data_IF_913593818455
#
_entry.id   IF_913593818455
#
_cell.length_a   1.000
_cell.length_b   1.000
_cell.length_c   1.000
_cell.angle_alpha   90.00
_cell.angle_beta   90.00
_cell.angle_gamma   90.00
#
_symmetry.space_group_name_H-M   'P 1'
#
loop_
_entity.id
_entity.type
_entity.pdbx_description
1 polymer ?
#
# COMPACT_ATOMS: atom_id res chain seq x y z
N UNK A 1 10.18 8.60 -21.80
CA UNK A 1 8.77 8.91 -21.97
C UNK A 1 8.14 7.90 -20.82
N UNK A 2 8.01 8.01 -19.69
CA UNK A 2 7.34 7.44 -18.57
C UNK A 2 5.93 7.10 -18.91
N UNK A 3 5.38 5.88 -19.43
CA UNK A 3 3.92 5.97 -19.37
C UNK A 3 3.05 5.80 -18.46
N UNK A 4 2.31 6.66 -17.70
CA UNK A 4 1.62 6.46 -16.24
C UNK A 4 0.09 5.69 -16.31
N UNK A 5 0.40 4.66 -15.97
CA UNK A 5 -0.72 3.70 -15.96
C UNK A 5 -1.06 3.20 -14.20
N UNK A 6 -2.08 3.45 -13.75
CA UNK A 6 -2.66 3.45 -12.66
C UNK A 6 -3.31 1.78 -12.44
N UNK A 7 -2.70 0.99 -11.80
CA UNK A 7 -3.43 -0.52 -11.28
C UNK A 7 -3.65 -0.64 -9.88
N UNK A 8 -5.16 -0.65 -10.18
CA UNK A 8 -5.23 -1.19 -8.46
C UNK A 8 -5.92 -2.59 -8.53
N UNK A 9 -4.17 -3.76 -8.13
CA UNK A 9 -4.30 -4.73 -7.98
C UNK A 9 -5.71 -5.44 -7.06
N UNK A 10 -6.92 -4.92 -7.24
CA UNK A 10 -7.95 -5.45 -6.71
C UNK A 10 -8.33 -7.14 -7.11
N UNK A 11 -7.32 -7.69 -6.70
CA UNK A 11 -8.62 -9.02 -7.49
C UNK A 11 -8.90 -10.46 -6.35
N UNK A 12 -9.89 -10.06 -6.31
CA UNK A 12 -10.21 -11.61 -5.43
C UNK A 12 -9.16 -12.43 -5.53
N UNK A 13 -8.16 -12.86 -5.06
CA UNK A 13 -7.31 -14.15 -5.08
C UNK A 13 -6.85 -14.40 -3.24
N UNK A 14 -6.76 -15.62 -3.26
CA UNK A 14 -6.66 -16.13 -1.83
C UNK A 14 -5.50 -16.50 -1.57
N UNK A 15 -4.83 -15.67 -2.24
CA UNK A 15 -3.42 -15.95 -2.26
C UNK A 15 -2.18 -15.11 -2.68
N UNK A 16 -1.50 -14.67 -1.50
CA UNK A 16 -0.33 -13.10 -2.15
C UNK A 16 0.18 -13.55 -3.24
N UNK A 17 1.03 -14.76 -3.50
CA UNK A 17 1.54 -15.07 -4.82
C UNK A 17 1.10 -14.85 -6.32
N UNK A 18 -0.40 -15.06 -6.43
CA UNK A 18 -1.42 -15.08 -7.50
C UNK A 18 -1.47 -13.65 -7.60
N UNK A 19 -1.87 -12.33 -6.15
CA UNK A 19 -1.30 -11.10 -6.62
C UNK A 19 0.16 -10.82 -7.06
N UNK A 20 1.00 -11.29 -6.76
CA UNK A 20 2.07 -10.72 -7.07
C UNK A 20 2.57 -11.19 -8.70
N UNK A 21 2.16 -12.32 -8.85
CA UNK A 21 2.28 -13.01 -9.89
C UNK A 21 1.85 -11.97 -11.34
N UNK A 22 0.16 -11.19 -11.02
CA UNK A 22 -0.90 -10.77 -11.90
C UNK A 22 0.27 -9.08 -11.85
N UNK A 23 0.49 -8.79 -10.94
CA UNK A 23 1.30 -7.46 -11.00
C UNK A 23 2.52 -7.48 -11.53
N UNK A 24 3.00 -8.73 -12.21
CA UNK A 24 4.07 -9.44 -12.91
C UNK A 24 3.40 -9.41 -14.45
N UNK A 25 2.74 -9.99 -14.83
CA UNK A 25 2.38 -10.02 -15.88
C UNK A 25 1.87 -8.70 -16.40
N UNK A 26 1.03 -7.41 -15.45
CA UNK A 26 0.75 -6.62 -16.06
C UNK A 26 2.17 -5.26 -15.83
N UNK A 27 3.06 -5.49 -15.54
CA UNK A 27 4.32 -5.40 -15.51
C UNK A 27 4.77 -5.55 -17.10
N UNK A 28 4.68 -6.98 -17.49
CA UNK A 28 5.85 -7.45 -18.64
C UNK A 28 4.51 -7.13 -19.62
N UNK A 29 3.48 -6.49 -19.99
CA UNK A 29 2.58 -6.27 -20.95
C UNK A 29 3.15 -4.05 -20.98
N UNK A 30 3.39 -3.75 -19.98
CA UNK A 30 4.09 -2.40 -20.48
C UNK A 30 5.32 -1.94 -21.38
N UNK A 31 5.68 -0.93 -22.22
CA UNK A 31 6.73 -0.98 -22.96
C UNK A 31 7.78 0.36 -22.03
N UNK A 32 8.81 -0.28 -21.60
CA UNK A 32 9.64 0.73 -20.92
C UNK A 32 9.64 0.53 -19.61
N UNK A 33 10.47 1.42 -18.92
CA UNK A 33 10.69 1.35 -17.33
C UNK A 33 9.38 2.00 -16.48
N UNK A 34 9.16 0.68 -15.23
CA UNK A 34 7.81 1.00 -14.86
C UNK A 34 8.10 1.60 -13.11
N UNK A 35 7.57 2.74 -13.00
CA UNK A 35 7.59 3.02 -11.64
C UNK A 35 5.98 2.43 -11.04
N UNK A 36 6.35 1.53 -10.19
CA UNK A 36 5.87 0.82 -9.25
C UNK A 36 5.05 1.54 -8.14
N UNK A 37 3.04 1.74 -7.48
CA UNK A 37 2.75 2.54 -6.76
C UNK A 37 2.33 1.76 -5.64
N UNK A 38 2.04 1.14 -4.81
CA UNK A 38 1.24 1.01 -3.91
C UNK A 38 0.98 1.58 -2.96
N UNK A 39 -0.53 1.43 -2.26
CA UNK A 39 -1.25 1.81 -1.28
C UNK A 39 -1.21 0.91 0.20
N UNK A 40 -1.00 0.55 1.48
CA UNK A 40 -1.70 -0.03 1.99
C UNK A 40 -0.86 -1.63 2.02
N UNK A 41 -2.40 -2.40 1.50
CA UNK A 41 -1.04 -4.21 1.27
C UNK A 41 -1.02 -4.02 0.41
N UNK A 42 -1.46 -3.20 -0.87
CA UNK A 42 -0.48 -2.93 -1.77
C UNK A 42 0.81 -2.76 -1.92
N UNK A 43 1.41 -2.01 -0.93
CA UNK A 43 2.77 -2.50 -0.43
C UNK A 43 3.26 -3.24 -0.68
N UNK A 44 2.99 -4.34 0.07
CA UNK A 44 3.43 -5.81 0.06
C UNK A 44 3.67 -6.51 -1.06
N UNK A 45 2.63 -6.38 -1.78
CA UNK A 45 2.68 -6.96 -3.13
C UNK A 45 3.95 -6.05 -3.80
N UNK A 46 3.72 -4.70 -3.85
CA UNK A 46 4.94 -4.51 -4.73
C UNK A 46 6.40 -4.39 -4.24
N UNK A 47 6.63 -4.84 -2.94
CA UNK A 47 7.75 -5.06 -2.69
C UNK A 47 8.30 -6.39 -3.00
N UNK A 48 7.77 -7.87 -3.13
CA UNK A 48 7.78 -8.59 -4.00
C UNK A 48 7.99 -8.54 -5.67
N UNK A 49 6.71 -7.97 -6.33
CA UNK A 49 6.49 -7.60 -7.67
C UNK A 49 7.82 -6.94 -8.35
N UNK A 50 8.10 -5.71 -7.68
CA UNK A 50 8.81 -5.41 -7.78
C UNK A 50 10.68 -5.43 -8.26
N UNK A 51 10.86 -6.81 -7.99
CA UNK A 51 11.76 -7.43 -8.19
C UNK A 51 11.91 -8.01 -9.99
N UNK A 52 10.69 -7.33 -10.49
CA UNK A 52 11.07 -7.19 -12.18
C UNK A 52 12.15 -6.47 -12.75
N UNK A 53 12.55 -6.91 -14.20
CA UNK A 53 13.80 -6.18 -14.63
C UNK A 53 13.03 -4.74 -15.00
N UNK A 54 11.88 -4.61 -15.22
CA UNK A 54 11.45 -3.28 -16.25
C UNK A 54 10.91 -2.52 -15.18
N UNK A 55 10.65 -2.94 -13.54
CA UNK A 55 10.62 -1.84 -12.63
C UNK A 55 11.79 -1.10 -12.35
N UNK A 56 11.91 0.04 -12.36
CA UNK A 56 12.59 1.03 -12.00
C UNK A 56 13.14 1.91 -10.66
N UNK A 57 11.91 1.81 -10.14
CA UNK A 57 11.73 2.49 -8.69
C UNK A 57 10.53 2.23 -8.10
N UNK A 58 10.30 2.33 -6.55
CA UNK A 58 9.19 1.95 -5.83
C UNK A 58 8.23 3.27 -5.17
N UNK A 59 7.09 3.59 -5.13
CA UNK A 59 6.19 4.58 -4.20
C UNK A 59 5.68 3.84 -3.33
N UNK A 60 5.61 4.05 -2.12
CA UNK A 60 4.69 3.73 -0.97
C UNK A 60 3.89 4.83 -0.58
N UNK A 61 2.09 4.65 -0.36
CA UNK A 61 1.63 5.68 0.24
C UNK A 61 0.70 4.71 1.08
N UNK A 62 0.97 5.41 2.10
CA UNK A 62 0.19 4.77 3.60
C UNK A 62 0.16 3.12 3.56
N UNK A 63 1.40 2.66 3.49
CA UNK A 63 1.68 1.21 2.76
C UNK A 63 2.33 0.48 3.78
N UNK A 64 2.29 -1.34 3.59
CA UNK A 64 3.16 -2.02 3.88
C UNK A 64 4.29 -2.35 3.28
N UNK A 65 5.44 -2.24 3.80
CA UNK A 65 7.16 -2.53 3.39
C UNK A 65 7.51 -3.36 3.70
N UNK A 66 7.43 -4.57 4.22
CA UNK A 66 7.76 -5.75 5.05
C UNK A 66 9.31 -5.97 4.40
N UNK A 67 10.86 -6.39 5.01
CA UNK A 67 11.83 -6.79 4.91
C UNK A 67 11.29 -8.14 4.77
N UNK A 68 12.94 -9.07 4.47
CA UNK A 68 12.92 -10.35 4.57
C UNK A 68 12.12 -10.94 5.57
N UNK A 69 11.58 -12.01 5.53
CA UNK A 69 10.85 -12.67 6.68
C UNK A 69 9.76 -12.14 7.60
N UNK A 70 9.57 -10.88 6.93
CA UNK A 70 8.29 -10.15 7.84
C UNK A 70 7.34 -10.33 6.89
N UNK A 71 5.89 -10.19 7.43
CA UNK A 71 4.69 -10.37 7.31
C UNK A 71 4.05 -8.92 7.32
N UNK A 72 3.07 -8.58 6.77
CA UNK A 72 2.22 -6.95 7.16
C UNK A 72 1.50 -7.45 8.21
N UNK A 73 0.90 -8.36 8.63
CA UNK A 73 0.45 -8.81 10.17
C UNK A 73 2.00 -8.94 11.26
N UNK A 74 2.84 -9.39 10.93
CA UNK A 74 4.20 -9.15 12.31
C UNK A 74 4.46 -7.57 12.13
N UNK A 75 4.55 -6.43 11.12
CA UNK A 75 4.35 -5.16 11.35
C UNK A 75 3.54 -5.03 12.39
N UNK A 76 1.78 -5.00 11.80
CA UNK A 76 0.88 -4.53 12.39
C UNK A 76 0.80 -5.04 14.12
N UNK A 77 1.23 -5.95 14.62
CA UNK A 77 1.91 -6.27 16.33
C UNK A 77 2.56 -5.48 16.69
N UNK A 78 3.60 -4.21 15.76
CA UNK A 78 4.91 -4.08 16.33
C UNK A 78 3.74 -2.55 17.24
N UNK A 79 3.22 -1.87 16.13
CA UNK A 79 2.15 -0.94 16.82
C UNK A 79 0.95 -1.38 16.42
N UNK A 80 0.27 -1.45 16.97
CA UNK A 80 -1.52 -1.86 16.69
C UNK A 80 -2.12 -0.72 16.78
N UNK A 81 -2.92 -0.96 15.22
CA UNK A 81 -3.77 0.52 14.95
C UNK A 81 -4.91 0.32 15.37
N UNK A 82 -5.48 1.95 15.79
CA UNK A 82 -6.69 1.93 16.03
C UNK A 82 -8.08 0.79 15.67
N UNK A 83 -8.04 1.05 14.29
CA UNK A 83 -9.25 0.13 13.49
C UNK A 83 -9.00 -1.12 13.99
N UNK A 84 -7.79 -1.73 14.38
CA UNK A 84 -8.05 -3.63 15.03
C UNK A 84 -9.12 -4.06 15.00
N UNK A 85 -9.66 -3.69 16.02
CA UNK A 85 -11.11 -3.77 17.23
C UNK A 85 -12.08 -3.93 15.81
N UNK A 86 -12.22 -3.28 14.74
CA UNK A 86 -13.67 -2.57 13.64
C UNK A 86 -13.12 -3.66 12.53
N UNK A 87 -11.96 -4.60 12.37
CA UNK A 87 -11.85 -5.75 11.05
C UNK A 87 -12.46 -7.06 11.62
N UNK A 88 -13.46 -7.45 10.93
CA UNK A 88 -13.85 -8.74 11.37
C UNK A 88 -13.49 -9.78 9.82
N UNK A 89 -13.46 -11.05 10.20
CA UNK A 89 -13.66 -12.19 9.12
C UNK A 89 -14.88 -12.21 8.81
N UNK A 90 -14.92 -12.35 7.49
CA UNK A 90 -15.94 -13.29 6.68
C UNK A 90 -16.01 -14.77 7.29
N UNK A 91 -17.22 -15.68 6.88
CA UNK A 91 -16.99 -16.72 6.82
C UNK A 91 -16.09 -17.62 6.02
N UNK A 92 -15.58 -17.02 4.94
CA UNK A 92 -14.74 -17.54 4.06
C UNK A 92 -13.24 -17.03 4.04
N UNK A 93 -13.12 -15.90 5.18
CA UNK A 93 -12.06 -15.60 5.75
C UNK A 93 -11.61 -14.14 5.02
N UNK A 94 -12.17 -13.63 4.47
CA UNK A 94 -11.87 -12.29 4.19
C UNK A 94 -12.18 -11.30 5.02
N UNK A 95 -11.05 -10.41 5.42
CA UNK A 95 -11.25 -9.27 6.26
C UNK A 95 -11.89 -8.36 5.98
N UNK A 96 -12.64 -7.76 6.71
CA UNK A 96 -13.73 -6.63 6.35
C UNK A 96 -13.74 -5.50 7.49
N UNK A 97 -13.70 -4.48 6.98
CA UNK A 97 -13.84 -3.49 7.97
C UNK A 97 -15.43 -3.25 8.17
N UNK A 98 -16.31 -3.22 9.53
CA UNK A 98 -17.44 -2.97 9.75
C UNK A 98 -17.88 -2.20 9.43
N UNK A 99 -19.22 -1.97 8.46
CA UNK A 99 -19.42 -0.83 7.74
C UNK A 99 -19.84 0.55 8.59
N UNK A 100 -20.34 0.16 9.88
CA UNK A 100 -20.82 1.25 10.82
C UNK A 100 -18.90 1.75 11.39
N UNK A 101 -18.28 1.47 11.08
CA UNK A 101 -16.90 2.22 11.96
C UNK A 101 -15.89 2.09 10.55
N UNK A 102 -16.24 2.05 9.40
CA UNK A 102 -15.28 2.42 8.27
C UNK A 102 -15.27 3.48 7.98
N UNK A 103 -16.04 4.56 8.37
CA UNK A 103 -15.56 6.49 7.93
C UNK A 103 -14.22 6.70 8.75
N UNK A 104 -14.82 6.51 10.13
CA UNK A 104 -13.71 6.92 11.55
C UNK A 104 -12.68 5.71 11.47
N UNK A 105 -12.30 4.61 11.21
CA UNK A 105 -10.69 4.10 10.78
C UNK A 105 -10.53 3.99 9.83
N UNK A 106 -10.81 4.18 8.46
CA UNK A 106 -10.61 4.24 7.20
C UNK A 106 -10.30 5.77 6.30
N UNK A 107 -10.79 6.35 6.61
CA UNK A 107 -11.46 8.00 6.02
C UNK A 107 -11.90 8.77 6.86
N UNK A 108 -11.72 9.05 7.88
CA UNK A 108 -12.20 10.24 8.57
C UNK A 108 -12.29 11.40 8.24
N UNK A 109 -11.05 11.68 7.53
CA UNK A 109 -10.88 13.03 7.11
C UNK A 109 -11.80 13.70 5.67
N UNK A 110 -12.36 12.44 5.30
CA UNK A 110 -13.43 12.30 4.09
C UNK A 110 -14.75 13.03 4.81
N UNK A 111 -15.37 13.28 3.76
CA UNK A 111 -17.16 13.28 3.81
C UNK A 111 -17.70 11.86 5.09
N UNK A 112 -18.80 12.17 5.16
CA UNK A 112 -19.62 11.09 5.62
C UNK A 112 -19.90 10.33 4.11
N UNK A 113 -20.21 11.16 3.06
CA UNK A 113 -21.15 10.43 2.50
C UNK A 113 -19.94 9.84 1.22
N UNK A 114 -18.80 9.88 1.06
CA UNK A 114 -17.46 9.51 0.49
C UNK A 114 -17.18 8.63 1.35
N UNK A 115 -17.35 8.70 2.40
CA UNK A 115 -16.85 7.47 3.72
C UNK A 115 -17.94 6.09 3.24
N UNK A 116 -19.03 6.57 3.25
CA UNK A 116 -20.26 5.57 3.17
C UNK A 116 -20.18 4.73 1.18
N UNK A 117 -19.86 5.51 0.36
CA UNK A 117 -19.12 4.97 -0.82
C UNK A 117 -18.12 3.68 -0.83
N UNK A 118 -17.09 4.39 -0.17
CA UNK A 118 -15.63 3.61 0.08
C UNK A 118 -16.27 2.65 0.65
N UNK A 119 -17.11 2.48 1.79
CA UNK A 119 -17.16 0.99 2.54
C UNK A 119 -18.47 0.34 1.86
N UNK A 120 -18.81 0.66 0.60
CA UNK A 120 -20.04 -0.15 0.08
C UNK A 120 -19.00 -0.54 -1.36
N UNK A 121 -18.43 0.29 -1.42
CA UNK A 121 -17.17 -0.05 -2.53
C UNK A 121 -15.55 -1.05 -1.86
N UNK A 122 -16.00 -1.72 -0.99
CA UNK A 122 -14.53 -2.33 -0.24
C UNK A 122 -14.69 -3.52 -0.67
N UNK A 123 -13.23 -3.85 -0.94
CA UNK A 123 -12.60 -4.97 -1.15
C UNK A 123 -11.73 -5.76 -0.23
N UNK A 124 -12.58 -6.84 0.67
CA UNK A 124 -11.43 -7.15 1.77
C UNK A 124 -10.54 -8.06 1.50
N UNK A 125 -9.47 -8.33 1.91
CA UNK A 125 -8.60 -8.98 1.06
C UNK A 125 -8.68 -10.14 2.78
N UNK A 126 -8.06 -11.57 1.86
CA UNK A 126 -8.05 -12.51 2.82
C UNK A 126 -7.08 -12.46 3.94
N UNK A 127 -7.89 -12.63 4.86
CA UNK A 127 -6.78 -12.53 6.07
C UNK A 127 -5.67 -12.92 6.10
N UNK A 128 -5.74 -14.29 6.01
CA UNK A 128 -4.29 -15.11 5.61
C UNK A 128 -3.45 -14.65 5.02
N UNK A 129 -3.44 -13.68 3.95
CA UNK A 129 -2.32 -13.13 3.22
C UNK A 129 -1.46 -12.08 4.23
N UNK A 130 -1.98 -11.74 5.36
CA UNK A 130 -1.42 -10.46 5.75
C UNK A 130 -0.37 -11.22 7.17
N UNK A 131 -0.58 -12.71 6.99
CA UNK A 131 0.70 -13.52 7.32
C UNK A 131 2.05 -14.10 6.79
N UNK A 132 1.41 -14.00 5.17
CA UNK A 132 2.50 -14.49 4.67
C UNK A 132 4.27 -13.39 4.57
N UNK A 133 5.27 -13.95 4.43
CA UNK A 133 6.24 -13.53 4.41
C UNK A 133 6.61 -13.27 3.19
N UNK A 134 7.68 -11.81 3.07
CA UNK A 134 8.26 -11.60 2.04
C UNK A 134 9.65 -12.32 2.05
N UNK A 135 9.79 -12.46 0.81
CA UNK A 135 11.71 -12.76 0.46
C UNK A 135 11.39 -11.94 -0.47
N UNK A 136 12.87 -11.60 -0.57
CA UNK A 136 13.57 -10.54 -1.64
C UNK A 136 12.84 -9.05 -2.00
N UNK A 137 12.87 -8.62 -0.84
CA UNK A 137 12.16 -7.61 -0.80
C UNK A 137 13.05 -5.88 -1.48
N UNK A 138 12.18 -5.95 -2.91
CA UNK A 138 12.87 -5.11 -3.73
C UNK A 138 13.35 -3.94 -3.75
N UNK A 139 12.75 -3.61 -2.30
CA UNK A 139 13.27 -1.74 -1.81
C UNK A 139 14.41 -2.08 -1.70
N UNK A 140 15.18 -3.04 -1.23
CA UNK A 140 16.61 -3.18 -0.66
C UNK A 140 17.32 -2.88 -1.73
N UNK A 141 17.09 -3.01 -3.20
CA UNK A 141 17.97 -2.94 -4.51
C UNK A 141 17.25 -1.87 -5.40
N UNK A 142 16.10 -1.47 -5.21
CA UNK A 142 15.62 -0.13 -5.80
C UNK A 142 15.31 1.15 -5.36
N UNK A 143 15.12 2.26 -6.03
CA UNK A 143 14.97 3.77 -5.11
C UNK A 143 13.46 3.36 -4.59
N UNK A 144 13.00 3.79 -3.86
CA UNK A 144 12.16 4.11 -3.02
C UNK A 144 11.39 5.29 -2.63
N UNK A 145 10.37 5.54 -2.46
CA UNK A 145 9.85 7.15 -2.07
C UNK A 145 8.69 6.50 -1.34
N UNK A 146 8.30 7.21 -0.11
CA UNK A 146 7.23 6.89 0.60
C UNK A 146 6.54 7.92 1.21
N UNK A 147 5.34 7.91 1.49
CA UNK A 147 4.31 8.96 2.09
C UNK A 147 3.48 8.56 3.10
N UNK A 148 3.66 8.76 4.07
CA UNK A 148 3.17 8.71 5.80
C UNK A 148 2.08 9.36 5.86
N UNK A 149 1.10 8.61 6.47
CA UNK A 149 0.02 9.22 6.48
C UNK A 149 -0.01 9.45 8.11
N UNK A 150 -0.29 10.90 8.92
CA UNK A 150 0.36 10.91 10.18
C UNK A 150 -0.95 10.95 10.93
N UNK A 151 -2.46 10.46 10.14
CA UNK A 151 -3.97 10.03 11.13
C UNK A 151 -4.31 8.95 10.60
N UNK A 152 -3.12 8.08 10.34
CA UNK A 152 -3.64 6.62 9.61
C UNK A 152 -4.17 5.53 10.87
N UNK A 153 -5.53 5.00 10.78
CA UNK A 153 -5.72 3.91 12.09
C UNK A 153 -6.05 2.91 11.39
N UNK A 154 -5.41 2.28 10.06
CA UNK A 154 -5.23 0.74 9.67
C UNK A 154 -3.93 0.75 9.62
N UNK A 155 -3.04 1.17 9.44
CA UNK A 155 -1.79 1.20 9.37
C UNK A 155 -1.15 2.26 10.51
N UNK A 156 -0.88 1.79 11.39
CA UNK A 156 -0.07 2.72 12.80
C UNK A 156 0.95 3.49 11.97
N UNK A 157 0.86 5.29 11.91
CA UNK A 157 1.50 6.25 11.64
C UNK A 157 3.57 5.32 12.15
N UNK A 158 3.71 4.94 13.26
CA UNK A 158 5.18 4.66 13.52
C UNK A 158 5.31 3.45 13.01
N UNK A 159 4.67 2.57 12.78
CA UNK A 159 5.27 1.42 11.51
C UNK A 159 5.36 1.60 10.20
N UNK A 160 4.69 2.98 9.89
CA UNK A 160 4.95 3.75 8.51
C UNK A 160 6.41 4.27 8.64
N UNK A 161 6.35 5.17 10.13
CA UNK A 161 8.07 5.93 10.07
C UNK A 161 8.88 4.37 10.43
N UNK A 162 8.47 3.55 10.54
CA UNK A 162 9.91 2.30 11.04
C UNK A 162 10.07 1.57 9.63
N UNK A 163 9.41 1.62 8.81
CA UNK A 163 9.42 0.77 7.54
C UNK A 163 10.07 1.61 6.37
N UNK A 164 9.23 3.18 6.46
CA UNK A 164 10.60 4.30 5.39
C UNK A 164 11.51 4.57 5.83
N UNK A 165 11.86 4.44 6.80
CA UNK A 165 13.56 4.84 7.60
C UNK A 165 14.22 3.53 7.44
N UNK A 166 13.91 2.35 7.25
CA UNK A 166 15.14 1.41 7.31
C UNK A 166 15.59 0.85 5.57
N UNK A 167 13.87 1.30 5.17
CA UNK A 167 14.14 0.69 3.39
C UNK A 167 15.04 1.73 3.08
N UNK A 168 15.73 3.07 3.73
CA UNK A 168 16.06 4.44 3.45
C UNK A 168 15.54 5.26 1.88
N UNK A 169 14.41 5.83 2.40
CA UNK A 169 13.46 6.25 1.13
C UNK A 169 13.99 7.37 0.59
N UNK A 170 14.30 7.48 -0.69
CA UNK A 170 15.13 8.60 -1.13
C UNK A 170 14.14 9.65 -0.75
N UNK A 171 12.97 9.88 -0.21
CA UNK A 171 11.98 10.93 0.08
C UNK A 171 10.90 10.17 0.91
N UNK A 172 10.97 10.85 2.24
CA UNK A 172 9.70 10.34 2.62
C UNK A 172 8.59 11.79 2.81
N UNK A 173 7.34 11.44 2.87
CA UNK A 173 6.57 12.89 3.10
C UNK A 173 5.49 12.51 4.23
N UNK A 174 5.11 12.91 4.99
CA UNK A 174 4.07 12.58 6.17
C UNK A 174 2.94 13.74 5.74
N UNK A 175 1.92 13.41 5.43
CA UNK A 175 0.97 14.48 5.15
C UNK A 175 0.10 13.94 6.64
N UNK A 176 -1.03 15.10 7.00
CA UNK A 176 -2.07 15.08 7.68
C UNK A 176 -3.35 14.42 7.28
N UNK A 177 -3.47 13.03 6.99
CA UNK A 177 -4.18 12.23 6.22
C UNK A 177 -4.61 10.87 7.33
N UNK A 178 -5.96 10.47 6.85
CA UNK A 178 -6.16 9.20 7.07
C UNK A 178 -4.97 8.22 6.24
N UNK A 179 -6.09 6.89 6.76
CA UNK A 179 -5.47 5.88 5.71
C UNK A 179 -6.17 5.99 4.06
N UNK A 180 -7.22 6.49 3.60
CA UNK A 180 -7.34 7.34 2.71
C UNK A 180 -6.94 8.36 1.58
N UNK A 181 -5.48 8.67 2.16
CA UNK A 181 -4.36 9.65 1.95
C UNK A 181 -4.93 9.90 0.08
N UNK A 182 -4.87 9.24 -0.50
CA UNK A 182 -4.86 8.93 -2.54
C UNK A 182 -6.16 10.19 -2.12
N UNK A 183 -7.27 10.14 -1.73
CA UNK A 183 -8.80 10.50 -1.63
C UNK A 183 -8.65 12.08 -0.80
N UNK A 184 -7.89 12.33 0.18
CA UNK A 184 -8.23 13.09 1.24
C UNK A 184 -7.14 14.30 0.88
N UNK A 185 -5.92 13.74 0.29
CA UNK A 185 -4.34 14.56 -0.24
C UNK A 185 -3.82 14.59 -1.82
N UNK A 186 -4.74 14.46 -2.26
CA UNK A 186 -4.18 13.80 -3.79
C UNK A 186 -2.88 14.53 -4.45
N UNK A 187 -3.36 15.93 -4.16
CA UNK A 187 -2.05 16.84 -4.40
C UNK A 187 -0.90 16.41 -3.60
N UNK A 188 -0.87 16.17 -2.38
CA UNK A 188 0.23 15.81 -1.66
C UNK A 188 0.85 14.34 -2.30
N UNK A 189 0.21 13.56 -2.40
CA UNK A 189 0.48 12.21 -3.18
C UNK A 189 1.12 12.41 -4.32
N UNK A 190 0.16 12.83 -5.52
CA UNK A 190 0.53 13.11 -7.02
C UNK A 190 1.48 13.90 -7.01
N UNK A 191 1.93 14.55 -5.99
CA UNK A 191 3.53 15.35 -5.97
C UNK A 191 4.56 14.62 -5.92
N UNK A 192 4.78 13.49 -5.01
CA UNK A 192 5.14 12.50 -4.19
C UNK A 192 5.45 11.20 -5.43
N UNK A 193 4.66 11.20 -6.30
CA UNK A 193 4.79 10.27 -7.08
C UNK A 193 5.50 10.87 -8.56
N UNK A 194 5.04 12.48 -8.88
CA UNK A 194 5.60 13.09 -9.71
C UNK A 194 7.10 12.71 -9.51
N UNK A 195 7.52 13.48 -8.56
CA UNK A 195 8.83 13.59 -8.31
C UNK A 195 9.87 12.35 -8.29
N UNK A 196 9.31 10.90 -8.37
CA UNK A 196 9.75 9.77 -8.21
C UNK A 196 10.04 9.25 -9.73
N UNK A 197 9.06 9.33 -10.38
CA UNK A 197 8.75 9.51 -11.99
C UNK A 197 9.89 10.44 -13.12
N UNK A 198 10.03 11.79 -11.80
CA UNK A 198 10.82 13.08 -12.69
C UNK A 198 12.64 12.47 -12.24
N UNK A 199 12.69 11.97 -11.53
CA UNK A 199 14.20 11.38 -10.82
C UNK A 199 14.35 10.19 -11.49
N UNK A 200 13.63 9.08 -11.77
CA UNK A 200 14.12 8.47 -12.39
C UNK A 200 13.89 8.14 -14.18
N UNK A 201 13.43 9.12 -14.63
CA UNK A 201 13.91 9.59 -16.17
C UNK A 201 14.89 10.42 -16.44
N UNK A 202 15.90 10.64 -15.60
CA UNK A 202 16.92 11.39 -15.74
C UNK A 202 18.23 10.15 -15.40
#
# INVERSE_FOLDING_TARGET
MIRRQVFSASSISSDSSVRVERTRKMIGQQNGPVLLVGHSYGGAVITQAGNHPDVVGLAYIAAFAPDEGESPGGITQQHVPEAAPHLEPDSDGYLWLKAGKFHESFCQDLTSDEGLVMAVTQKAPLGGTFGDRISWPAWANKPSWYQISSEDRMIHPDNQRMMSTRMNARKVVTLPASHASLASRPVGVAALIHEAATELAR
#
